data_IF_523275219496
#
_entry.id   IF_523275219496
#
_cell.length_a   1.000
_cell.length_b   1.000
_cell.length_c   1.000
_cell.angle_alpha   90.00
_cell.angle_beta   90.00
_cell.angle_gamma   90.00
#
_symmetry.space_group_name_H-M   'P 1'
#
loop_
_entity.id
_entity.type
_entity.pdbx_description
1 polymer ?
#
# COMPACT_ATOMS: atom_id res chain seq x y z
N UNK A 1 11.53 -29.46 -6.52
CA UNK A 1 11.61 -28.18 -7.44
C UNK A 1 11.04 -27.03 -6.95
N UNK A 2 11.90 -26.39 -6.06
CA UNK A 2 11.84 -24.81 -5.56
C UNK A 2 11.05 -24.03 -6.82
N UNK A 3 9.58 -23.39 -5.96
CA UNK A 3 8.76 -22.41 -6.52
C UNK A 3 9.20 -20.99 -5.45
N UNK A 4 10.05 -20.36 -5.34
CA UNK A 4 9.88 -19.15 -4.72
C UNK A 4 9.82 -18.20 -5.91
N UNK A 5 8.04 -18.12 -6.44
CA UNK A 5 7.80 -16.90 -7.09
C UNK A 5 7.12 -16.29 -6.46
N UNK A 6 7.70 -15.87 -5.43
CA UNK A 6 7.11 -14.61 -4.78
C UNK A 6 8.28 -13.40 -5.64
N UNK A 7 7.53 -12.93 -5.73
CA UNK A 7 7.57 -11.39 -7.31
C UNK A 7 7.68 -10.72 -5.92
N UNK A 8 8.83 -9.89 -5.67
CA UNK A 8 9.42 -8.96 -5.02
C UNK A 8 9.33 -7.81 -5.20
N UNK A 9 8.34 -6.87 -5.24
CA UNK A 9 8.48 -5.91 -5.88
C UNK A 9 9.13 -4.64 -4.62
N UNK A 10 9.29 -3.34 -5.51
CA UNK A 10 9.79 -2.30 -4.73
C UNK A 10 8.74 -1.27 -4.37
N UNK A 11 8.48 -0.91 -3.19
CA UNK A 11 7.32 0.18 -2.60
C UNK A 11 7.85 1.87 -3.54
N UNK A 12 7.14 2.31 -4.01
CA UNK A 12 7.36 3.40 -5.06
C UNK A 12 7.80 4.81 -4.13
N UNK A 13 6.99 4.58 -3.31
CA UNK A 13 7.34 5.81 -2.10
C UNK A 13 8.79 5.77 -1.07
N UNK A 14 8.86 4.45 -0.72
CA UNK A 14 10.06 4.34 0.03
C UNK A 14 11.21 3.31 -0.28
N UNK A 15 11.09 2.41 -1.17
CA UNK A 15 11.95 2.26 -2.52
C UNK A 15 11.69 0.48 -1.71
N UNK A 16 11.09 -0.10 -0.04
CA UNK A 16 11.36 -0.81 0.70
C UNK A 16 11.18 -2.22 -0.62
N UNK A 17 11.78 -3.08 0.08
CA UNK A 17 10.95 -4.17 -0.93
C UNK A 17 10.11 -5.04 0.11
N UNK A 18 8.65 -5.47 -0.76
CA UNK A 18 8.16 -6.26 0.20
C UNK A 18 7.32 -7.31 -0.83
N UNK A 19 6.39 -8.23 -0.61
CA UNK A 19 6.23 -9.59 -1.26
C UNK A 19 4.23 -8.56 -1.61
N UNK A 20 4.77 -8.31 -2.82
CA UNK A 20 3.30 -8.07 -3.51
C UNK A 20 2.83 -9.53 -4.36
N UNK A 21 1.49 -10.17 -3.94
CA UNK A 21 0.76 -11.13 -4.93
C UNK A 21 -0.11 -10.54 -5.53
N UNK A 22 0.46 -10.04 -6.53
CA UNK A 22 -0.41 -8.75 -7.22
C UNK A 22 -1.34 -9.96 -8.40
N UNK A 23 -1.09 -11.21 -8.38
CA UNK A 23 -1.46 -12.20 -8.99
C UNK A 23 -2.94 -12.52 -7.79
N UNK A 24 -3.04 -12.42 -6.34
CA UNK A 24 -3.42 -12.94 -5.37
C UNK A 24 -3.86 -11.58 -4.30
N UNK A 25 -4.40 -10.46 -4.88
CA UNK A 25 -4.67 -9.06 -4.53
C UNK A 25 -5.15 -9.31 -3.51
N UNK A 26 -5.63 -10.04 -2.60
CA UNK A 26 -6.58 -10.37 -1.44
C UNK A 26 -5.34 -11.25 -0.28
N UNK A 27 -4.24 -11.60 -1.10
CA UNK A 27 -3.18 -12.09 -0.03
C UNK A 27 -2.01 -11.51 -0.08
N UNK A 28 -1.95 -10.08 -0.95
CA UNK A 28 -1.07 -8.99 -0.75
C UNK A 28 -1.33 -8.20 0.92
N UNK A 29 0.13 -7.90 1.47
CA UNK A 29 0.19 -7.26 2.31
C UNK A 29 -0.38 -6.39 1.99
N UNK A 30 -0.28 -5.18 1.19
CA UNK A 30 -1.11 -3.71 0.53
C UNK A 30 -2.60 -4.13 1.25
N UNK A 31 -3.29 -5.45 1.09
CA UNK A 31 -4.70 -5.58 1.43
C UNK A 31 -5.03 -5.11 3.10
N UNK A 32 -3.92 -6.14 4.03
CA UNK A 32 -3.89 -6.15 5.34
C UNK A 32 -4.21 -4.76 5.92
N UNK A 33 -4.32 -3.64 5.26
CA UNK A 33 -4.36 -1.93 5.20
C UNK A 33 -5.71 -1.22 4.80
N UNK A 34 -6.23 -1.20 6.07
CA UNK A 34 -7.83 -0.68 5.69
C UNK A 34 -7.81 0.30 5.34
N UNK A 35 -8.13 1.02 3.99
CA UNK A 35 -8.28 2.07 3.47
C UNK A 35 -9.27 2.57 3.05
N UNK A 36 -10.15 3.76 3.09
CA UNK A 36 -11.13 3.89 3.15
C UNK A 36 -11.15 4.36 1.48
N UNK A 37 -12.09 4.92 0.76
CA UNK A 37 -12.19 4.82 -0.72
C UNK A 37 -11.17 6.32 -1.27
N UNK A 38 -11.60 7.59 -0.43
CA UNK A 38 -10.96 8.78 0.33
C UNK A 38 -9.56 8.71 0.20
N UNK A 39 -9.22 8.00 0.99
CA UNK A 39 -7.43 7.53 1.39
C UNK A 39 -6.73 6.76 0.49
N UNK A 40 -8.09 5.58 -0.62
CA UNK A 40 -6.83 5.05 -1.64
C UNK A 40 -6.77 5.76 -3.09
N UNK A 41 -8.01 6.72 -3.28
CA UNK A 41 -8.18 8.11 -4.43
C UNK A 41 -6.80 8.64 -4.08
N UNK A 42 -6.51 9.62 -2.85
CA UNK A 42 -5.70 10.00 -2.47
C UNK A 42 -4.64 9.34 -2.75
N UNK A 43 -4.07 8.52 -2.54
CA UNK A 43 -2.49 7.64 -2.51
C UNK A 43 -2.56 7.04 -4.10
N UNK A 44 -3.96 6.85 -5.41
CA UNK A 44 -3.44 6.66 -6.19
C UNK A 44 -3.42 8.04 -6.90
N UNK A 45 -3.74 9.16 -6.98
CA UNK A 45 -3.30 10.10 -7.54
C UNK A 45 -1.73 10.65 -6.97
N UNK A 46 -1.46 10.36 -6.27
CA UNK A 46 0.16 10.65 -5.66
C UNK A 46 0.96 9.60 -6.15
N UNK A 47 0.86 8.24 -6.07
CA UNK A 47 1.59 7.06 -6.58
C UNK A 47 0.86 6.25 -7.58
N UNK A 48 1.27 5.62 -9.05
CA UNK A 48 0.72 4.42 -10.02
C UNK A 48 1.31 3.63 -9.53
N UNK A 49 1.84 3.25 -8.57
CA UNK A 49 3.11 2.04 -8.26
C UNK A 49 2.41 1.49 -7.06
N UNK A 50 2.76 -0.01 -6.71
CA UNK A 50 2.60 -0.51 -5.68
C UNK A 50 3.13 -0.07 -4.48
N UNK A 51 2.18 0.23 -3.12
CA UNK A 51 3.36 1.05 -2.11
C UNK A 51 2.94 -0.75 -0.72
N UNK A 52 4.07 -0.59 0.12
CA UNK A 52 3.86 -1.49 1.02
C UNK A 52 2.91 -1.11 2.25
N UNK A 53 2.37 -2.07 3.55
CA UNK A 53 1.79 -1.32 3.62
C UNK A 53 1.94 -0.62 5.14
N UNK A 54 3.33 -0.14 5.40
CA UNK A 54 3.97 0.53 6.02
C UNK A 54 3.48 1.90 5.10
N UNK A 55 3.86 2.19 4.52
CA UNK A 55 4.02 3.28 3.40
C UNK A 55 2.23 3.62 3.33
N UNK A 56 1.64 2.70 3.23
CA UNK A 56 -0.57 3.12 2.90
C UNK A 56 -0.51 3.54 4.39
N UNK A 57 -0.15 2.96 5.61
CA UNK A 57 -0.18 3.42 6.81
C UNK A 57 0.17 4.77 7.20
N UNK A 58 1.59 5.06 6.69
CA UNK A 58 1.58 6.49 6.65
C UNK A 58 1.06 7.61 6.02
N UNK A 59 0.68 6.99 4.89
CA UNK A 59 -0.45 7.99 3.86
C UNK A 59 -2.12 7.99 4.01
N UNK A 60 -2.36 6.90 4.78
CA UNK A 60 -3.54 7.38 5.92
C UNK A 60 -3.65 8.07 6.77
N UNK A 61 -2.44 8.46 7.76
CA UNK A 61 -2.16 8.73 8.99
C UNK A 61 -1.69 10.57 8.73
N UNK A 62 -1.66 10.09 7.50
CA UNK A 62 -1.08 12.03 6.74
C UNK A 62 -2.62 12.36 6.28
N UNK A 63 -2.77 12.01 5.39
CA UNK A 63 -4.11 11.91 5.04
C UNK A 63 -5.40 12.58 6.10
N UNK A 64 -5.82 12.20 7.03
CA UNK A 64 -6.32 11.79 8.25
C UNK A 64 -6.19 12.90 8.98
N UNK A 65 -4.84 13.22 9.46
CA UNK A 65 -3.78 14.53 9.94
C UNK A 65 -4.49 15.77 9.09
N UNK A 66 -3.90 16.12 7.78
CA UNK A 66 -4.03 17.08 6.74
C UNK A 66 -5.93 17.05 6.95
N UNK A 67 -6.46 16.04 6.43
CA UNK A 67 -8.40 16.57 6.35
C UNK A 67 -8.86 16.58 7.39
N UNK A 68 -8.50 16.64 8.35
CA UNK A 68 -8.45 17.17 10.01
C UNK A 68 -9.96 16.65 10.25
N UNK A 69 -9.60 15.03 9.96
CA UNK A 69 -11.09 14.01 10.92
C UNK A 69 -10.56 13.63 12.28
N UNK A 70 -10.39 14.93 12.84
CA UNK A 70 -10.29 14.71 14.37
C UNK A 70 -11.96 14.69 14.23
N UNK A 71 -12.24 13.67 15.03
CA UNK A 71 -13.78 13.49 15.71
C UNK A 71 -13.19 14.38 17.00
#
# INVERSE_FOLDING_TARGET
MLHPKHEVIYCDRCSATFECKANSFTKCQCSTVQLTLNEVQYVSELYEGCLCAKCLLELQQEYREENGVVQ
#
